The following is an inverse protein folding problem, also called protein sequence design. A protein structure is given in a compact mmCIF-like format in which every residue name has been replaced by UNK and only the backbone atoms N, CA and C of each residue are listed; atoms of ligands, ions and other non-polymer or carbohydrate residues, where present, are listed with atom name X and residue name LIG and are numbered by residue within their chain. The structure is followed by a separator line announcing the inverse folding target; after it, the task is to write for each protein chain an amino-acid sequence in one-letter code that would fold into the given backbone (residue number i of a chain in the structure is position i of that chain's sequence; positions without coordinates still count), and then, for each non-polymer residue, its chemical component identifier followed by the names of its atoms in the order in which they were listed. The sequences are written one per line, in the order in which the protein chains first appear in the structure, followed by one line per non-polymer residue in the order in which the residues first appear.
data_IF_712236232923
#
_entry.id   IF_712236232923
#
_cell.length_a   1.000
_cell.length_b   1.000
_cell.length_c   1.000
_cell.angle_alpha   90.00
_cell.angle_beta   90.00
_cell.angle_gamma   90.00
#
_symmetry.space_group_name_H-M   'P 1'
#
loop_
_entity.id
_entity.type
_entity.pdbx_description
1 polymer ?
#
# COMPACT_ATOMS: atom_id res chain seq x y z
N UNK A 1 71.55 31.21 15.40
CA UNK A 1 70.76 32.06 15.13
C UNK A 1 69.82 31.46 14.45
N UNK A 2 68.16 31.46 15.49
CA UNK A 2 66.98 31.32 14.09
C UNK A 2 66.51 31.20 13.24
N UNK A 3 65.73 29.93 12.72
CA UNK A 3 64.55 29.93 11.65
C UNK A 3 63.96 29.12 11.54
N UNK A 4 62.88 28.66 12.23
CA UNK A 4 61.67 27.49 12.22
C UNK A 4 60.99 28.03 10.49
N UNK A 5 60.69 26.99 10.18
CA UNK A 5 59.63 26.78 9.57
C UNK A 5 58.51 25.57 9.43
N UNK A 6 57.44 25.48 10.18
CA UNK A 6 56.24 24.77 10.55
C UNK A 6 56.14 24.46 8.92
N UNK A 7 55.72 22.89 8.85
CA UNK A 7 55.09 22.48 7.65
C UNK A 7 53.67 21.81 8.18
N UNK A 8 52.35 21.86 8.06
CA UNK A 8 51.42 21.65 8.00
C UNK A 8 51.38 20.32 7.68
N UNK A 9 50.87 18.83 9.05
CA UNK A 9 50.12 18.27 8.54
C UNK A 9 49.05 18.19 8.07
N UNK A 10 48.55 17.71 6.73
CA UNK A 10 47.06 17.70 6.19
C UNK A 10 46.27 16.49 7.05
N UNK A 11 45.65 16.75 8.20
CA UNK A 11 44.35 15.46 8.51
C UNK A 11 43.45 15.65 7.75
N UNK A 12 43.57 14.73 7.03
CA UNK A 12 42.46 14.05 5.87
C UNK A 12 41.36 13.12 7.05
N UNK A 13 40.73 13.77 7.81
CA UNK A 13 39.55 13.03 8.09
C UNK A 13 38.56 12.04 7.47
N UNK A 14 38.90 11.16 6.73
CA UNK A 14 37.89 10.50 6.61
C UNK A 14 36.70 10.12 7.30
N UNK A 15 35.56 10.90 7.16
CA UNK A 15 34.41 10.63 7.92
C UNK A 15 33.86 9.27 7.71
N UNK A 16 34.10 8.03 8.23
CA UNK A 16 33.23 7.09 8.14
C UNK A 16 31.66 7.04 8.21
N UNK A 17 31.08 7.27 7.38
CA UNK A 17 29.57 7.33 6.97
C UNK A 17 29.02 5.85 7.78
N UNK A 18 29.30 5.93 8.81
CA UNK A 18 27.91 4.54 9.36
C UNK A 18 27.05 4.63 8.78
N UNK A 19 26.52 4.19 7.97
CA UNK A 19 25.04 3.73 6.92
C UNK A 19 24.43 2.76 8.11
N UNK A 20 24.16 3.47 9.00
CA UNK A 20 23.05 2.76 9.64
C UNK A 20 21.39 2.14 8.49
N UNK A 21 22.12 1.08 8.28
CA UNK A 21 20.66 0.19 7.78
C UNK A 21 20.88 -0.52 8.37
N UNK A 22 19.73 -0.23 9.19
CA UNK A 22 19.37 -0.89 9.98
C UNK A 22 18.18 -1.75 9.35
N UNK A 23 18.63 -3.00 9.21
CA UNK A 23 18.05 -4.31 8.76
C UNK A 23 16.82 -4.37 9.56
N UNK A 24 15.55 -3.27 9.47
CA UNK A 24 14.00 -3.34 9.87
C UNK A 24 13.63 -5.06 9.33
N UNK A 25 13.42 -6.18 9.39
CA UNK A 25 12.50 -7.24 9.04
C UNK A 25 11.06 -6.68 8.89
N UNK A 26 11.28 -5.65 7.65
CA UNK A 26 9.76 -5.25 7.02
C UNK A 26 9.30 -6.24 6.51
N UNK A 27 8.33 -7.13 7.12
CA UNK A 27 7.32 -8.20 6.46
C UNK A 27 7.15 -7.42 5.27
N UNK A 28 7.05 -7.84 4.09
CA UNK A 28 6.72 -7.68 2.88
C UNK A 28 5.32 -7.45 2.71
N UNK A 29 4.25 -8.30 3.51
CA UNK A 29 2.95 -7.99 3.63
C UNK A 29 2.66 -8.10 5.39
N UNK A 30 1.76 -7.78 5.91
CA UNK A 30 0.87 -7.42 7.27
C UNK A 30 -0.68 -7.55 7.61
N UNK A 31 -0.79 -8.15 8.51
CA UNK A 31 -2.59 -8.26 8.58
C UNK A 31 -2.84 -8.14 9.72
N UNK A 32 -3.28 -6.68 10.34
CA UNK A 32 -3.50 -6.58 11.52
C UNK A 32 -4.91 -6.64 11.97
N UNK A 33 -5.44 -6.59 13.20
CA UNK A 33 -7.02 -6.45 13.57
C UNK A 33 -7.17 -5.26 13.43
N UNK A 34 -8.61 -4.99 12.81
CA UNK A 34 -8.59 -2.99 13.14
C UNK A 34 -8.60 -2.22 14.13
N UNK A 35 -8.90 -2.83 15.19
CA UNK A 35 -9.24 -2.59 16.74
C UNK A 35 -7.46 -3.05 17.35
N UNK A 36 -7.11 -3.87 17.24
CA UNK A 36 -5.33 -3.81 17.12
C UNK A 36 -4.42 -2.57 16.55
N UNK A 37 -5.02 -2.07 15.42
CA UNK A 37 -4.41 -1.31 14.86
C UNK A 37 -5.00 0.35 15.52
N UNK A 38 -6.31 0.16 15.79
CA UNK A 38 -6.35 1.69 16.76
C UNK A 38 -5.93 1.58 17.95
N UNK A 39 -5.83 0.57 18.64
CA UNK A 39 -5.38 0.52 19.83
C UNK A 39 -3.62 0.95 19.91
N UNK A 40 -2.88 0.32 19.13
CA UNK A 40 -1.39 0.31 18.79
C UNK A 40 -1.00 0.91 17.90
N UNK A 41 -1.51 1.85 16.91
CA UNK A 41 -1.09 2.16 15.25
C UNK A 41 0.66 1.95 15.24
N UNK A 42 0.63 1.63 14.24
CA UNK A 42 2.34 1.22 14.00
C UNK A 42 2.90 2.58 13.74
N UNK A 43 4.47 2.46 13.51
CA UNK A 43 5.10 3.92 13.33
C UNK A 43 4.51 4.43 12.20
N UNK A 44 4.28 6.27 12.19
CA UNK A 44 3.51 6.81 11.50
C UNK A 44 2.09 7.26 11.06
N UNK A 45 1.91 6.43 12.33
CA UNK A 45 0.53 6.54 12.60
C UNK A 45 -0.15 6.90 14.02
N UNK A 46 -1.15 7.87 14.53
CA UNK A 46 -1.64 8.57 15.72
C UNK A 46 -2.85 8.61 15.43
N UNK A 47 -3.30 8.42 16.34
CA UNK A 47 -4.87 7.77 16.76
C UNK A 47 -5.74 9.20 17.70
N UNK A 48 -6.44 9.82 17.09
CA UNK A 48 -7.00 10.90 17.93
C UNK A 48 -8.36 10.48 18.37
N UNK A 49 -8.95 10.74 19.47
CA UNK A 49 -10.51 10.10 20.31
C UNK A 49 -11.26 11.01 19.75
N UNK A 50 -12.40 11.10 19.71
CA UNK A 50 -12.96 12.35 19.53
C UNK A 50 -14.67 11.87 20.33
N UNK A 51 -15.26 12.52 20.33
CA UNK A 51 -16.50 12.52 20.94
C UNK A 51 -17.56 11.91 20.37
N UNK A 52 -17.92 11.45 18.83
CA UNK A 52 -18.26 10.78 17.84
C UNK A 52 -17.59 10.13 17.14
N UNK A 53 -16.21 9.47 17.58
CA UNK A 53 -15.62 8.82 16.72
C UNK A 53 -13.91 9.02 17.22
N UNK A 54 -13.15 8.17 15.79
CA UNK A 54 -12.07 8.57 16.15
C UNK A 54 -11.11 9.08 14.80
N UNK A 55 -10.19 9.87 14.98
CA UNK A 55 -9.49 10.17 13.74
C UNK A 55 -8.34 9.35 13.68
N UNK A 56 -7.78 8.98 12.30
CA UNK A 56 -6.47 8.33 11.98
C UNK A 56 -5.70 9.18 11.19
N UNK A 57 -4.40 9.80 11.44
CA UNK A 57 -3.91 10.57 10.87
C UNK A 57 -2.55 9.54 10.88
N UNK A 58 -2.06 9.71 9.43
CA UNK A 58 -1.09 8.99 9.08
C UNK A 58 0.21 9.95 8.18
N UNK A 59 1.57 9.42 8.20
CA UNK A 59 2.46 10.63 7.72
C UNK A 59 2.61 10.19 5.93
N UNK A 60 2.56 10.84 5.68
CA UNK A 60 1.96 11.07 4.08
C UNK A 60 3.37 10.86 2.96
N UNK A 61 4.41 11.10 4.12
CA UNK A 61 5.55 10.34 2.93
C UNK A 61 5.52 9.29 3.13
N UNK A 62 5.60 8.54 4.52
CA UNK A 62 6.02 6.82 4.39
C UNK A 62 4.92 5.77 4.16
N UNK A 63 3.53 6.38 4.20
CA UNK A 63 2.10 5.62 3.98
C UNK A 63 1.32 6.26 3.20
N UNK A 64 0.47 5.24 2.18
CA UNK A 64 -0.10 5.46 1.60
C UNK A 64 -1.27 4.47 1.98
N UNK A 65 -2.35 5.13 2.30
CA UNK A 65 -3.67 5.23 2.96
C UNK A 65 -4.78 4.46 2.12
N UNK A 66 -4.92 3.41 1.50
CA UNK A 66 -6.38 3.34 0.58
C UNK A 66 -7.85 3.41 1.48
N UNK A 67 -8.00 3.67 2.24
CA UNK A 67 -9.10 3.31 3.23
C UNK A 67 -10.24 4.40 3.25
N UNK A 68 -11.09 3.54 3.05
CA UNK A 68 -12.88 4.60 2.89
C UNK A 68 -13.01 4.74 4.29
N UNK A 69 -13.61 5.98 4.96
CA UNK A 69 -14.19 5.78 6.40
C UNK A 69 -14.96 5.05 6.22
N UNK A 70 -15.36 4.34 7.84
CA UNK A 70 -15.80 3.47 8.21
C UNK A 70 -16.77 3.61 9.24
N UNK A 71 -17.77 2.85 9.71
CA UNK A 71 -17.85 2.95 11.37
C UNK A 71 -17.86 1.25 11.15
N UNK A 72 -17.61 1.40 12.63
CA UNK A 72 -16.84 0.32 13.62
C UNK A 72 -17.56 1.01 14.55
N UNK A 73 -18.46 -0.89 15.29
CA UNK A 73 -18.39 -0.74 16.97
C UNK A 73 -18.87 0.19 17.40
N UNK A 74 -20.49 1.20 16.61
CA UNK A 74 -21.10 2.62 17.06
C UNK A 74 -19.75 3.72 16.94
N UNK A 75 -18.86 3.31 16.55
CA UNK A 75 -18.10 4.60 16.15
C UNK A 75 -17.15 4.63 14.30
N UNK A 76 -17.50 6.24 14.41
CA UNK A 76 -17.02 6.66 13.13
C UNK A 76 -15.51 6.83 13.30
N UNK A 77 -15.11 5.76 12.13
CA UNK A 77 -13.30 6.24 12.09
C UNK A 77 -13.10 6.65 10.90
N UNK A 78 -12.10 8.43 10.95
CA UNK A 78 -11.93 8.58 9.69
C UNK A 78 -10.50 8.64 9.62
N UNK A 79 -10.22 8.13 8.27
CA UNK A 79 -8.85 8.43 7.71
C UNK A 79 -8.06 9.31 7.22
N UNK A 80 -7.51 10.30 7.70
CA UNK A 80 -7.20 11.46 7.29
C UNK A 80 -5.77 11.16 6.17
N UNK A 81 -6.49 11.97 5.54
CA UNK A 81 -5.40 12.20 4.14
C UNK A 81 -5.20 10.72 3.49
N UNK A 82 -6.30 10.16 3.61
CA UNK A 82 -6.45 8.92 2.83
C UNK A 82 -7.42 9.52 1.33
N UNK A 83 -6.84 8.28 0.09
CA UNK A 83 -6.85 8.39 -1.29
C UNK A 83 -8.46 7.49 -1.33
N UNK A 84 -9.17 6.55 -0.10
CA UNK A 84 -9.79 5.95 -0.62
C UNK A 84 -9.77 4.88 -1.54
N UNK A 85 -10.57 3.76 -1.54
CA UNK A 85 -10.38 2.46 -2.13
C UNK A 85 -10.18 2.50 -3.93
N UNK A 86 -11.22 4.36 -4.20
CA UNK A 86 -11.43 4.18 -5.40
C UNK A 86 -10.59 5.54 -5.95
N UNK A 87 -9.39 5.18 -6.00
CA UNK A 87 -8.59 6.23 -6.65
C UNK A 87 -8.83 6.71 -7.97
N UNK A 88 -8.92 8.27 -8.23
CA UNK A 88 -9.25 8.81 -9.68
C UNK A 88 -8.36 9.86 -9.74
N UNK A 89 -7.27 10.15 -10.88
CA UNK A 89 -6.59 10.78 -10.81
C UNK A 89 -7.03 11.20 -13.27
N UNK A 90 -6.69 12.62 -12.89
CA UNK A 90 -7.25 14.07 -13.82
C UNK A 90 -6.01 13.92 -15.17
N UNK A 91 -4.85 13.61 -14.75
CA UNK A 91 -3.78 14.07 -15.16
C UNK A 91 -2.80 12.96 -15.21
N UNK A 92 -1.39 13.23 -16.06
CA UNK A 92 -0.31 12.34 -16.09
C UNK A 92 0.73 12.64 -14.83
N UNK A 93 0.52 14.04 -14.63
CA UNK A 93 1.25 14.60 -12.88
C UNK A 93 0.74 13.51 -11.70
N UNK A 94 -0.78 13.88 -11.72
CA UNK A 94 -1.36 12.97 -10.51
C UNK A 94 -1.02 11.57 -10.92
N UNK A 95 -1.15 10.61 -11.71
CA UNK A 95 -0.66 9.20 -12.17
C UNK A 95 0.61 9.30 -11.97
N UNK A 96 1.85 9.81 -12.40
CA UNK A 96 2.82 9.67 -11.97
C UNK A 96 2.91 9.73 -10.55
N UNK A 97 2.54 10.93 -9.58
CA UNK A 97 2.68 11.00 -8.35
C UNK A 97 1.88 9.56 -7.65
N UNK A 98 0.50 9.63 -7.68
CA UNK A 98 -0.01 8.33 -7.29
C UNK A 98 0.78 6.76 -7.96
N UNK A 99 1.22 6.73 -9.32
CA UNK A 99 1.82 5.55 -9.10
C UNK A 99 3.49 5.41 -8.47
N UNK A 100 4.17 6.61 -8.45
CA UNK A 100 5.46 6.97 -7.39
C UNK A 100 4.70 6.42 -6.11
N UNK A 101 3.95 6.82 -5.43
CA UNK A 101 3.54 6.47 -4.13
C UNK A 101 3.52 4.97 -3.89
N UNK A 102 2.53 3.88 -4.60
CA UNK A 102 2.65 2.69 -4.52
C UNK A 102 3.39 2.20 -4.60
N UNK A 103 4.88 2.42 -5.44
CA UNK A 103 6.17 2.03 -5.64
C UNK A 103 7.00 2.56 -4.20
N UNK A 104 6.97 3.28 -3.45
CA UNK A 104 7.90 4.10 -2.60
C UNK A 104 7.43 4.43 -1.16
N UNK A 105 5.56 3.72 -0.96
CA UNK A 105 5.11 4.08 0.20
C UNK A 105 4.96 2.52 0.90
N UNK A 106 4.71 2.31 1.94
CA UNK A 106 3.73 1.43 2.58
C UNK A 106 1.81 1.81 2.16
N UNK A 107 1.70 0.53 1.62
CA UNK A 107 -0.23 0.73 1.47
C UNK A 107 -0.96 -0.04 2.34
N UNK A 108 -1.88 1.06 2.70
CA UNK A 108 -2.16 0.17 3.70
C UNK A 108 -3.72 0.32 3.18
N UNK A 109 -4.38 -0.98 3.48
CA UNK A 109 -6.23 -1.39 3.03
C UNK A 109 -6.68 -2.02 3.94
N UNK A 110 -8.33 -1.93 3.96
CA UNK A 110 -8.81 -2.44 4.66
C UNK A 110 -10.00 -3.46 4.31
N UNK A 111 -9.47 -4.99 4.49
CA UNK A 111 -9.86 -5.94 3.95
C UNK A 111 -11.02 -6.99 4.79
N UNK A 112 -11.77 -7.35 4.85
CA UNK A 112 -12.88 -8.37 5.95
C UNK A 112 -12.99 -9.57 5.21
N UNK A 113 -12.13 -10.26 6.32
CA UNK A 113 -12.45 -11.88 6.37
C UNK A 113 -13.79 -12.58 6.84
N UNK A 114 -14.35 -13.36 5.77
CA UNK A 114 -15.25 -13.98 5.63
C UNK A 114 -15.26 -15.51 6.12
N UNK A 115 -15.69 -16.96 6.63
CA UNK A 115 -16.31 -17.40 6.71
C UNK A 115 -16.59 -18.18 5.54
N UNK A 116 -16.00 -19.35 5.05
CA UNK A 116 -16.24 -20.09 3.94
C UNK A 116 -17.62 -20.76 3.47
N UNK A 117 -18.42 -21.13 4.35
CA UNK A 117 -19.87 -21.39 4.78
C UNK A 117 -20.55 -20.65 5.21
N UNK A 118 -20.64 -19.44 5.51
CA UNK A 118 -21.78 -18.29 5.92
C UNK A 118 -21.48 -17.30 5.31
N UNK A 119 -21.58 -16.70 4.09
CA UNK A 119 -21.49 -15.40 3.01
C UNK A 119 -22.10 -14.63 3.56
N UNK A 120 -22.61 -14.27 4.86
CA UNK A 120 -23.29 -13.34 5.36
C UNK A 120 -22.87 -12.41 6.74
N UNK A 121 -21.73 -13.13 7.13
CA UNK A 121 -21.42 -12.48 8.29
C UNK A 121 -19.71 -12.51 8.40
N UNK A 122 -19.14 -11.62 8.03
CA UNK A 122 -17.46 -10.78 8.41
C UNK A 122 -16.90 -11.82 9.94
N UNK A 123 -16.32 -12.33 9.76
CA UNK A 123 -15.33 -12.54 11.29
C UNK A 123 -14.72 -11.15 11.60
N UNK A 124 -14.56 -10.41 11.09
CA UNK A 124 -14.00 -9.22 11.46
C UNK A 124 -13.05 -8.47 10.29
N UNK A 125 -13.08 -7.27 10.52
CA UNK A 125 -12.14 -6.34 9.70
C UNK A 125 -10.80 -6.07 9.77
N UNK A 126 -9.74 -6.18 9.04
CA UNK A 126 -7.89 -6.02 9.27
C UNK A 126 -7.66 -5.02 8.75
N UNK A 127 -6.71 -4.38 8.59
CA UNK A 127 -5.81 -3.67 7.94
C UNK A 127 -4.95 -4.16 7.44
N UNK A 128 -4.50 -4.64 6.12
CA UNK A 128 -3.68 -4.97 6.09
C UNK A 128 -2.66 -3.67 5.47
N UNK A 129 -1.11 -4.42 4.96
CA UNK A 129 -0.25 -3.45 5.05
C UNK A 129 0.70 -3.82 3.54
N UNK A 130 1.30 -3.24 2.77
CA UNK A 130 1.99 -4.09 1.87
C UNK A 130 3.11 -3.13 1.34
N UNK A 131 4.23 -3.83 1.50
CA UNK A 131 5.55 -2.51 1.50
C UNK A 131 5.35 -2.80 -0.11
N UNK A 132 5.46 -1.63 -0.79
CA UNK A 132 5.50 -0.97 -2.18
C UNK A 132 7.03 -0.65 -2.33
N UNK A 133 7.93 -0.55 -1.34
CA UNK A 133 9.63 -0.38 -1.87
C UNK A 133 10.11 -1.90 -1.31
N UNK A 134 9.05 -2.96 -1.53
CA UNK A 134 9.63 -4.31 -1.52
C UNK A 134 9.92 -4.55 -3.34
N UNK A 135 11.42 -4.93 -3.62
CA UNK A 135 11.74 -5.43 -4.92
C UNK A 135 10.45 -5.91 -5.76
N UNK A 136 10.33 -7.12 -5.15
CA UNK A 136 9.28 -8.25 -5.85
C UNK A 136 8.01 -7.84 -6.00
N UNK A 137 7.26 -7.09 -4.75
CA UNK A 137 5.93 -6.21 -4.55
C UNK A 137 6.10 -5.27 -6.05
N UNK A 138 7.07 -4.42 -5.84
CA UNK A 138 7.02 -3.17 -6.94
C UNK A 138 7.35 -3.64 -8.27
N UNK A 139 8.13 -4.62 -8.67
CA UNK A 139 8.29 -5.09 -9.95
C UNK A 139 7.32 -5.87 -10.75
N UNK A 140 6.03 -6.16 -10.13
CA UNK A 140 4.93 -6.83 -9.76
C UNK A 140 3.75 -5.56 -10.44
N UNK A 141 3.80 -4.88 -9.74
CA UNK A 141 3.16 -3.82 -9.78
C UNK A 141 3.21 -2.52 -10.87
N UNK A 142 4.65 -2.47 -11.23
CA UNK A 142 5.29 -1.70 -12.07
C UNK A 142 4.54 -2.57 -13.69
N UNK A 143 4.63 -3.53 -13.44
CA UNK A 143 5.01 -4.58 -14.74
C UNK A 143 2.79 -4.46 -14.78
N UNK A 144 2.29 -4.93 -13.58
CA UNK A 144 0.91 -4.40 -13.54
C UNK A 144 0.69 -3.34 -14.42
N UNK A 145 0.54 -2.06 -13.58
CA UNK A 145 0.48 -0.92 -14.40
C UNK A 145 0.76 -0.59 -15.78
N UNK A 146 2.13 -0.77 -16.18
CA UNK A 146 2.97 -0.76 -17.65
C UNK A 146 1.80 -1.80 -18.02
N UNK A 147 1.56 -2.78 -17.97
CA UNK A 147 0.59 -3.58 -19.26
C UNK A 147 -0.87 -3.04 -19.11
N UNK A 148 -1.44 -2.46 -18.11
CA UNK A 148 -2.42 -1.73 -17.76
C UNK A 148 -2.77 -0.53 -18.73
N UNK A 149 -1.36 0.14 -18.96
CA UNK A 149 -1.39 1.95 -19.66
C UNK A 149 -1.88 1.06 -21.43
N UNK A 150 -2.65 2.31 -21.24
CA UNK A 150 -3.42 1.68 -22.84
C UNK A 150 -1.87 2.47 -24.12
N UNK A 151 -1.54 1.79 -25.02
CA UNK A 151 -0.46 3.07 -25.48
C UNK A 151 -1.43 3.44 -26.57
N UNK A 152 -2.32 4.08 -26.53
CA UNK A 152 -2.84 5.37 -26.99
C UNK A 152 -3.00 6.69 -26.19
N UNK A 153 -2.44 7.57 -26.77
CA UNK A 153 -2.48 8.72 -25.31
C UNK A 153 -3.88 9.33 -25.62
N UNK A 154 -4.34 9.77 -24.58
CA UNK A 154 -5.75 10.55 -24.26
C UNK A 154 -7.43 9.35 -24.05
N UNK A 155 -6.53 7.82 -23.83
CA UNK A 155 -8.18 7.44 -23.48
C UNK A 155 -8.31 7.79 -21.98
N UNK A 156 -9.16 7.44 -21.21
CA UNK A 156 -9.81 6.87 -20.08
C UNK A 156 -9.92 5.63 -19.74
N UNK A 157 -8.60 5.15 -18.41
CA UNK A 157 -8.89 3.65 -18.36
C UNK A 157 -9.16 3.56 -16.71
N UNK A 158 -9.79 2.16 -16.36
CA UNK A 158 -9.74 2.04 -15.13
C UNK A 158 -8.97 0.29 -14.76
N UNK A 159 -8.13 0.68 -13.66
CA UNK A 159 -7.43 -0.57 -13.25
C UNK A 159 -7.41 -1.14 -11.85
N UNK A 160 -8.72 -2.36 -12.03
CA UNK A 160 -8.41 -2.84 -10.49
C UNK A 160 -7.25 -3.99 -10.05
N UNK A 161 -6.85 -3.46 -8.75
CA UNK A 161 -5.52 -4.31 -8.39
C UNK A 161 -6.46 -4.86 -7.23
N UNK A 162 -5.95 -6.56 -7.79
CA UNK A 162 -6.03 -7.66 -6.86
C UNK A 162 -5.08 -8.11 -6.33
N UNK A 163 -5.37 -7.90 -4.33
CA UNK A 163 -4.66 -8.28 -3.30
C UNK A 163 -4.92 -9.88 -2.50
N UNK A 164 -6.28 -10.62 -3.31
CA UNK A 164 -6.85 -11.37 -2.51
C UNK A 164 -5.06 -13.04 -2.71
N UNK A 165 -4.78 -12.95 -3.81
CA UNK A 165 -4.29 -14.26 -4.04
C UNK A 165 -2.81 -13.94 -2.83
N UNK A 166 -2.17 -12.78 -2.82
CA UNK A 166 -0.90 -12.02 -1.80
C UNK A 166 -1.81 -12.55 -0.86
N UNK A 167 -2.76 -12.37 -0.30
CA UNK A 167 -3.25 -12.25 1.23
C UNK A 167 -3.03 -13.95 1.47
N UNK A 168 -3.78 -14.70 0.61
CA UNK A 168 -3.95 -15.96 0.61
C UNK A 168 -2.53 -16.43 0.91
N UNK A 169 -1.42 -16.23 0.21
CA UNK A 169 0.10 -16.65 0.20
C UNK A 169 0.96 -16.16 1.34
N UNK A 170 0.39 -15.39 2.14
CA UNK A 170 0.96 -14.42 3.25
C UNK A 170 0.88 -15.46 4.21
N UNK A 171 2.14 -15.63 4.97
CA UNK A 171 2.06 -16.21 6.29
C UNK A 171 1.35 -15.85 7.49
N UNK A 172 0.51 -14.81 7.43
CA UNK A 172 -0.47 -14.47 8.04
C UNK A 172 -1.27 -15.49 8.12
N UNK A 173 -2.08 -16.14 7.76
CA UNK A 173 -2.68 -17.65 7.53
C UNK A 173 -2.85 -18.64 8.84
N UNK A 174 -1.42 -18.45 9.80
CA UNK A 174 -1.02 -19.63 10.36
C UNK A 174 -1.35 -18.62 12.09
N UNK A 175 -2.17 -17.70 11.89
CA UNK A 175 -2.97 -17.76 13.81
C UNK A 175 -3.48 -18.35 13.97
N UNK A 176 -4.37 -19.14 13.38
CA UNK A 176 -5.59 -20.49 13.94
C UNK A 176 -5.25 -22.05 12.94
N UNK A 177 -4.58 -22.92 13.46
CA UNK A 177 -4.37 -24.15 12.82
C UNK A 177 -5.44 -24.88 12.84
N UNK A 178 -6.76 -24.57 13.88
CA UNK A 178 -7.75 -25.01 13.44
C UNK A 178 -9.21 -24.38 12.95
N UNK A 179 -8.96 -23.24 12.48
CA UNK A 179 -10.37 -22.70 11.47
C UNK A 179 -10.31 -22.68 10.20
N UNK A 180 -11.16 -22.94 9.66
CA UNK A 180 -11.11 -22.88 7.77
C UNK A 180 -10.70 -21.71 7.40
N UNK A 181 -9.50 -21.54 6.72
CA UNK A 181 -9.19 -20.67 5.58
C UNK A 181 -10.74 -19.99 5.42
N UNK A 182 -9.80 -18.18 6.25
CA UNK A 182 -10.40 -16.86 5.70
C UNK A 182 -10.72 -16.82 4.13
N UNK A 183 -11.82 -16.88 3.82
CA UNK A 183 -11.86 -15.97 2.29
C UNK A 183 -11.99 -14.66 2.62
N UNK A 184 -10.72 -14.02 2.02
CA UNK A 184 -10.86 -12.89 2.11
C UNK A 184 -11.90 -11.34 1.20
N UNK A 185 -12.50 -10.68 1.42
CA UNK A 185 -13.34 -9.96 0.61
C UNK A 185 -12.80 -8.18 0.77
N UNK A 186 -13.04 -7.62 -0.16
CA UNK A 186 -12.20 -6.16 -0.85
C UNK A 186 -10.82 -5.92 -0.49
N UNK A 187 -10.43 -7.20 -0.49
CA UNK A 187 -8.74 -7.05 -1.22
C UNK A 187 -8.81 -6.27 -2.04
N UNK A 188 -9.08 -5.76 -2.71
CA UNK A 188 -8.53 -4.89 -3.72
C UNK A 188 -9.21 -3.37 -3.96
N UNK A 189 -8.31 -2.67 -4.89
CA UNK A 189 -8.12 -1.36 -5.22
C UNK A 189 -8.52 -0.73 -6.43
N UNK A 190 -8.95 0.31 -6.84
CA UNK A 190 -9.23 0.70 -8.69
C UNK A 190 -8.77 2.02 -8.60
N UNK A 191 -7.86 1.99 -9.16
CA UNK A 191 -7.24 3.11 -10.30
C UNK A 191 -7.95 3.67 -11.66
N UNK A 192 -8.28 4.79 -10.98
CA UNK A 192 -9.16 5.41 -12.68
C UNK A 192 -8.50 6.67 -12.97
N UNK A 193 -7.96 6.01 -14.14
CA UNK A 193 -7.25 7.81 -14.55
C UNK A 193 -8.05 8.13 -16.04
N UNK A 194 -8.63 9.35 -15.76
CA UNK A 194 -9.47 10.13 -17.01
C UNK A 194 -8.41 10.62 -17.58
N UNK A 195 -8.72 10.97 -19.03
CA UNK A 195 -8.23 11.95 -19.51
C UNK A 195 -9.51 12.74 -20.19
N UNK A 196 -8.92 14.16 -20.24
CA UNK A 196 -9.43 14.94 -21.03
C UNK A 196 -9.84 14.97 -22.42
N UNK A 197 -9.65 13.95 -23.44
CA UNK A 197 -9.58 13.83 -24.30
C UNK A 197 -11.06 13.85 -24.84
N UNK A 198 -11.65 14.67 -25.98
CA UNK A 198 -13.27 14.49 -26.42
C UNK A 198 -13.86 13.52 -27.23
N UNK A 199 -12.83 12.28 -26.92
CA UNK A 199 -13.63 11.19 -27.88
C UNK A 199 -12.83 10.00 -27.12
N UNK A 200 -13.17 9.59 -26.01
CA UNK A 200 -13.39 8.53 -25.57
C UNK A 200 -14.31 7.15 -25.74
N UNK A 201 -14.05 7.05 -27.50
CA UNK A 201 -14.83 5.63 -27.65
C UNK A 201 -14.39 4.41 -27.04
N UNK A 202 -13.32 4.24 -26.48
CA UNK A 202 -12.73 3.19 -25.58
C UNK A 202 -13.62 3.00 -24.79
N UNK A 203 -13.64 3.63 -23.79
CA UNK A 203 -14.47 3.94 -22.43
C UNK A 203 -15.67 3.28 -23.13
N UNK A 204 -16.37 4.13 -23.64
CA UNK A 204 -17.75 4.04 -24.35
C UNK A 204 -18.04 1.88 -24.84
N UNK A 205 -16.72 1.88 -25.73
CA UNK A 205 -16.84 0.28 -26.01
C UNK A 205 -16.47 -1.07 -24.52
N UNK A 206 -16.37 -0.15 -23.51
CA UNK A 206 -15.63 -0.81 -22.55
C UNK A 206 -14.41 -1.95 -22.35
N UNK A 207 -13.33 -1.38 -23.42
CA UNK A 207 -12.08 -1.96 -23.64
C UNK A 207 -11.13 -1.34 -22.33
N UNK A 208 -11.43 -0.49 -22.13
CA UNK A 208 -10.70 -0.02 -20.90
C UNK A 208 -10.73 -0.24 -19.03
N UNK A 209 -11.34 -1.22 -18.95
CA UNK A 209 -11.33 -1.53 -17.85
C UNK A 209 -10.45 -3.07 -18.05
N UNK A 210 -9.43 -2.53 -16.83
CA UNK A 210 -8.07 -3.95 -16.84
C UNK A 210 -8.27 -4.44 -15.38
N UNK A 211 -7.71 -5.29 -14.90
CA UNK A 211 -7.61 -6.20 -14.11
C UNK A 211 -6.16 -6.87 -13.38
N UNK A 212 -5.03 -6.53 -12.31
CA UNK A 212 -4.27 -7.97 -12.28
C UNK A 212 -4.29 -8.13 -11.01
N UNK A 213 -3.33 -8.93 -10.52
CA UNK A 213 -3.05 -9.56 -9.45
C UNK A 213 -2.14 -10.02 -8.81
N UNK A 214 -1.81 -9.57 -7.73
CA UNK A 214 -0.58 -9.31 -7.12
C UNK A 214 -0.68 -11.04 -6.50
N UNK A 215 0.93 -11.78 -6.32
CA UNK A 215 0.85 -13.06 -5.90
C UNK A 215 2.32 -13.31 -4.92
N UNK A 216 2.59 -13.53 -3.89
CA UNK A 216 4.30 -13.54 -2.87
C UNK A 216 4.50 -14.94 -3.92
N UNK A 217 5.78 -14.89 -4.53
CA UNK A 217 6.31 -16.03 -4.77
C UNK A 217 6.55 -17.12 -3.45
N UNK A 218 6.16 -18.81 -3.62
CA UNK A 218 6.24 -19.82 -2.78
C UNK A 218 7.22 -19.99 -2.85
N UNK A 219 8.63 -20.05 -1.95
CA UNK A 219 9.69 -20.86 -1.84
C UNK A 219 9.19 -22.53 -2.05
N UNK A 220 9.43 -22.74 -3.68
CA UNK A 220 9.77 -24.28 -3.94
C UNK A 220 10.75 -24.75 -2.92
N UNK A 221 10.41 -25.58 -2.23
CA UNK A 221 10.80 -26.57 -1.24
C UNK A 221 10.80 -27.69 -2.20
N UNK A 222 12.06 -28.19 -2.77
CA UNK A 222 12.71 -28.64 -3.45
C UNK A 222 12.80 -30.20 -2.54
#
# INVERSE_FOLDING_TARGET
MVFGKLCRTESRRKKSVTMMVGKMNRKRVTVTPLEEFLEKPPEGFTVEDLASGCRVHSDPERSLVLIDDLHSCGRNVFFCSSLGRKIKVRNLWEYSATRSSLLSKRIYLLVSAHEENTAKEARGSYVMSIDGCDPFIKWQMERGLDWTISSVTGESYRVDIDLSELLQSSEVMTCDPTKATPVWRDAYFTLKYYSDAMFDFSHWFGFSNRAFKLRMMRAMTT
#
